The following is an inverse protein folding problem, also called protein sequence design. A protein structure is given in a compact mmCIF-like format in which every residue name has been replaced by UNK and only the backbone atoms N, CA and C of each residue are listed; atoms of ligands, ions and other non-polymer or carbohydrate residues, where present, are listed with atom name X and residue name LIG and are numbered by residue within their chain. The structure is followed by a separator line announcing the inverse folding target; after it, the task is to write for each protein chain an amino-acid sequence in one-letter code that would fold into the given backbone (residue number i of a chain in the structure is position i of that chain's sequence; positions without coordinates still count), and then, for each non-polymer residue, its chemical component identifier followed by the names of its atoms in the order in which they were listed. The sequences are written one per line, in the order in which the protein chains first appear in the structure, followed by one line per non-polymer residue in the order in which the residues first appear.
data_IF_029740159861
#
_entry.id   IF_029740159861
#
_cell.length_a   1.000
_cell.length_b   1.000
_cell.length_c   1.000
_cell.angle_alpha   90.00
_cell.angle_beta   90.00
_cell.angle_gamma   90.00
#
_symmetry.space_group_name_H-M   'P 1'
#
loop_
_entity.id
_entity.type
_entity.pdbx_description
1 polymer ?
#
# COMPACT_ATOMS: atom_id res chain seq x y z
N UNK A 1 19.18 8.32 15.35
CA UNK A 1 18.21 6.91 14.46
C UNK A 1 17.76 7.97 13.22
N UNK A 2 17.31 7.25 12.53
CA UNK A 2 16.27 8.29 11.61
C UNK A 2 14.85 8.52 12.80
N UNK A 3 14.45 9.45 12.85
CA UNK A 3 12.87 9.53 13.97
C UNK A 3 12.31 9.05 13.48
N UNK A 4 11.80 7.49 13.04
CA UNK A 4 10.78 7.23 12.40
C UNK A 4 10.00 6.29 13.40
N UNK A 5 8.67 7.42 13.19
CA UNK A 5 7.31 6.87 14.16
C UNK A 5 6.79 5.43 13.77
N UNK A 6 7.60 4.56 12.49
CA UNK A 6 6.93 3.38 12.48
C UNK A 6 8.90 2.36 12.72
N UNK A 7 8.62 1.33 13.67
CA UNK A 7 9.24 0.59 13.57
C UNK A 7 10.02 0.15 12.45
N UNK A 8 11.36 -0.15 11.80
CA UNK A 8 11.95 -0.14 10.69
C UNK A 8 11.58 -1.86 10.26
N UNK A 9 11.24 -3.08 10.79
CA UNK A 9 10.12 -4.17 10.31
C UNK A 9 9.19 -3.68 9.77
N UNK A 10 7.99 -3.34 10.76
CA UNK A 10 6.59 -2.94 10.06
C UNK A 10 6.93 -2.55 8.63
N UNK A 11 7.73 -1.39 8.68
CA UNK A 11 8.22 -0.37 7.55
C UNK A 11 8.89 -1.31 6.40
N UNK A 12 9.81 -2.27 6.60
CA UNK A 12 9.80 -3.12 5.38
C UNK A 12 8.83 -3.68 4.78
N UNK A 13 8.14 -4.47 5.90
CA UNK A 13 7.07 -5.30 5.41
C UNK A 13 5.74 -4.21 4.76
N UNK A 14 5.65 -2.99 4.97
CA UNK A 14 4.80 -2.30 4.31
C UNK A 14 4.83 -2.24 2.98
N UNK A 15 6.22 -2.16 2.42
CA UNK A 15 6.81 -1.71 0.82
C UNK A 15 6.60 -3.56 0.34
N UNK A 16 6.99 -4.74 0.70
CA UNK A 16 7.05 -5.70 0.46
C UNK A 16 5.47 -5.89 0.32
N UNK A 17 4.46 -5.98 1.17
CA UNK A 17 2.85 -6.05 0.91
C UNK A 17 2.49 -4.94 -0.35
N UNK A 18 3.05 -3.60 -0.55
CA UNK A 18 2.43 -2.82 -1.67
C UNK A 18 3.07 -3.33 -2.81
N UNK A 19 3.80 -3.74 -2.55
CA UNK A 19 4.38 -4.75 -4.04
C UNK A 19 4.08 -5.86 -4.36
N UNK A 20 3.90 -6.60 -3.68
CA UNK A 20 3.44 -8.07 -4.02
C UNK A 20 1.27 -7.86 -4.11
N UNK A 21 1.00 -6.61 -3.30
CA UNK A 21 -0.60 -6.36 -3.73
C UNK A 21 -0.21 -6.07 -5.46
N UNK A 22 0.66 -4.85 -5.97
CA UNK A 22 0.81 -4.73 -7.19
C UNK A 22 1.17 -5.91 -8.42
N UNK A 23 2.63 -6.40 -8.20
CA UNK A 23 2.21 -7.72 -8.97
C UNK A 23 0.64 -8.62 -9.14
N UNK A 24 0.14 -8.65 -7.85
CA UNK A 24 -1.23 -9.64 -7.54
C UNK A 24 -1.92 -9.00 -9.01
N UNK A 25 -2.27 -7.66 -8.78
CA UNK A 25 -3.21 -6.50 -9.89
C UNK A 25 -2.54 -6.86 -10.79
N UNK A 26 -1.10 -6.57 -11.12
CA UNK A 26 -0.93 -6.69 -12.90
C UNK A 26 -1.01 -8.00 -13.12
N UNK A 27 -0.96 -9.05 -12.74
CA UNK A 27 -1.35 -10.82 -13.31
C UNK A 27 -2.57 -10.63 -13.27
N UNK A 28 -3.41 -10.45 -12.82
CA UNK A 28 -4.97 -10.68 -12.86
C UNK A 28 -6.08 -9.22 -13.57
N UNK A 29 -5.66 -8.23 -13.38
CA UNK A 29 -6.14 -7.22 -13.67
C UNK A 29 -5.30 -5.98 -14.54
N UNK A 30 -5.63 -7.03 -15.74
CA UNK A 30 -4.20 -6.12 -16.92
C UNK A 30 -4.52 -4.70 -17.08
N UNK A 31 -6.01 -4.18 -17.23
CA UNK A 31 -6.57 -2.59 -17.33
C UNK A 31 -6.72 -1.74 -16.40
N UNK A 32 -6.71 -2.42 -15.88
CA UNK A 32 -7.47 -1.70 -14.42
C UNK A 32 -6.13 -2.07 -13.17
N UNK A 33 -5.68 -0.87 -12.75
CA UNK A 33 -4.42 -0.70 -11.79
C UNK A 33 -4.52 -0.09 -10.50
N UNK A 34 -4.97 -1.03 -9.69
CA UNK A 34 -5.27 -0.80 -8.29
C UNK A 34 -3.97 0.27 -7.35
N UNK A 35 -3.26 0.25 -7.94
CA UNK A 35 -1.69 0.91 -7.60
C UNK A 35 -1.50 1.85 -8.17
N UNK A 36 -1.53 2.28 -9.14
CA UNK A 36 -1.05 2.78 -10.54
C UNK A 36 -2.08 4.02 -10.99
N UNK A 37 -2.52 5.01 -10.11
CA UNK A 37 -3.41 6.07 -10.25
C UNK A 37 -3.00 7.19 -11.02
N UNK A 38 -1.50 7.14 -11.51
CA UNK A 38 -0.84 8.24 -13.17
C UNK A 38 -1.54 7.29 -14.40
N UNK A 39 -1.54 6.21 -14.02
CA UNK A 39 -1.88 5.16 -15.23
C UNK A 39 -2.97 4.61 -15.57
N UNK A 40 -4.14 5.07 -14.76
CA UNK A 40 -5.44 5.07 -14.96
C UNK A 40 -5.64 6.32 -15.31
N UNK A 41 -5.36 7.69 -15.15
CA UNK A 41 -5.45 8.67 -15.50
C UNK A 41 -4.82 8.91 -16.66
N UNK A 42 -3.84 8.55 -17.71
CA UNK A 42 -3.39 8.69 -18.44
C UNK A 42 -4.41 7.13 -19.61
N UNK A 43 -4.90 6.28 -19.48
CA UNK A 43 -5.85 5.40 -19.78
C UNK A 43 -6.97 6.26 -19.72
N UNK A 44 -7.49 6.65 -19.17
CA UNK A 44 -8.75 7.73 -18.92
C UNK A 44 -8.76 9.19 -20.01
N UNK A 45 -7.46 9.66 -20.61
CA UNK A 45 -7.15 10.59 -21.04
C UNK A 45 -6.97 10.27 -22.92
N UNK A 46 -6.64 8.78 -22.76
CA UNK A 46 -6.77 8.33 -23.86
C UNK A 46 -7.66 7.67 -24.15
N UNK A 47 -8.38 7.17 -23.78
CA UNK A 47 -9.76 6.79 -23.88
C UNK A 47 -11.24 7.95 -24.37
N UNK A 48 -10.20 9.17 -23.80
CA UNK A 48 -11.55 10.67 -24.23
C UNK A 48 -11.20 10.99 -25.44
N UNK A 49 -9.42 10.87 -26.01
CA UNK A 49 -8.92 11.20 -27.08
C UNK A 49 -9.61 9.90 -28.22
N UNK A 50 -9.68 8.80 -27.91
CA UNK A 50 -10.21 7.46 -28.91
C UNK A 50 -11.73 7.55 -29.17
N UNK A 51 -12.44 8.37 -27.87
CA UNK A 51 -13.71 8.70 -28.18
C UNK A 51 -14.92 7.55 -27.66
N UNK A 52 -13.77 6.57 -26.59
CA UNK A 52 -14.55 5.42 -26.06
C UNK A 52 -14.84 5.90 -24.76
N UNK A 53 -16.19 6.57 -24.03
CA UNK A 53 -16.84 6.77 -23.43
C UNK A 53 -16.45 5.65 -22.64
N UNK A 54 -17.35 4.65 -22.87
CA UNK A 54 -17.63 3.32 -22.22
C UNK A 54 -16.78 2.92 -21.36
N UNK A 55 -15.56 2.75 -21.52
CA UNK A 55 -13.87 2.44 -20.49
C UNK A 55 -13.64 3.24 -19.74
N UNK A 56 -14.15 4.33 -19.61
CA UNK A 56 -13.87 5.46 -18.61
C UNK A 56 -14.50 5.12 -17.36
N UNK A 57 -15.94 4.88 -17.11
CA UNK A 57 -16.34 4.57 -16.03
C UNK A 57 -15.88 3.64 -15.09
N UNK A 58 -14.61 2.68 -15.32
CA UNK A 58 -14.18 1.50 -14.39
C UNK A 58 -12.99 2.59 -13.76
N UNK A 59 -12.09 2.79 -14.60
CA UNK A 59 -10.58 3.89 -14.26
C UNK A 59 -11.17 5.00 -13.36
N UNK A 60 -12.05 5.45 -13.55
CA UNK A 60 -12.60 6.31 -12.85
C UNK A 60 -13.25 6.15 -11.32
N UNK A 61 -13.91 5.22 -11.13
CA UNK A 61 -14.50 4.67 -9.79
C UNK A 61 -13.21 3.94 -9.45
N UNK A 62 -11.87 3.59 -9.93
CA UNK A 62 -10.64 2.71 -9.28
C UNK A 62 -10.44 4.01 -8.83
N UNK A 63 -10.09 5.06 -9.35
CA UNK A 63 -9.57 6.40 -9.00
C UNK A 63 -10.32 7.02 -7.99
N UNK A 64 -11.50 7.00 -7.56
CA UNK A 64 -12.43 7.40 -7.13
C UNK A 64 -12.49 6.40 -5.49
N UNK A 65 -12.23 5.45 -6.02
CA UNK A 65 -12.64 4.46 -4.75
C UNK A 65 -11.31 4.56 -4.01
N UNK A 66 -9.95 4.43 -4.27
CA UNK A 66 -8.51 4.83 -3.52
C UNK A 66 -8.57 6.25 -3.33
N UNK A 67 -9.33 7.54 -3.74
CA UNK A 67 -8.92 8.76 -2.90
C UNK A 67 -10.11 8.60 -1.81
N UNK A 68 -11.35 8.19 -2.05
CA UNK A 68 -12.27 8.53 -0.77
C UNK A 68 -11.21 7.60 0.62
N UNK A 69 -10.68 6.09 0.24
CA UNK A 69 -10.22 5.90 1.08
C UNK A 69 -9.07 6.08 1.86
N UNK A 70 -8.47 7.18 0.35
CA UNK A 70 -7.49 7.97 1.56
C UNK A 70 -7.54 9.17 2.41
N UNK A 71 -8.87 9.67 1.73
CA UNK A 71 -9.57 10.80 2.37
C UNK A 71 -10.00 10.43 3.83
N UNK A 72 -10.45 9.08 4.07
CA UNK A 72 -11.17 8.56 5.14
C UNK A 72 -9.90 7.84 6.01
N UNK A 73 -8.96 7.46 5.09
CA UNK A 73 -7.69 7.13 5.98
C UNK A 73 -6.99 8.15 6.32
N UNK A 74 -7.28 8.95 6.12
CA UNK A 74 -6.26 9.87 6.66
C UNK A 74 -7.16 10.90 7.75
N UNK A 75 -8.21 10.75 7.74
CA UNK A 75 -9.24 11.42 8.93
C UNK A 75 -9.20 10.55 10.39
N UNK A 76 -9.34 9.42 10.03
CA UNK A 76 -8.90 8.02 10.65
C UNK A 76 -7.96 8.68 11.32
N UNK A 77 -6.60 8.26 10.28
CA UNK A 77 -5.01 8.44 11.10
C UNK A 77 -5.00 9.97 11.88
N UNK A 78 -5.74 10.70 11.83
CA UNK A 78 -5.82 12.05 12.58
C UNK A 78 -6.44 12.18 13.98
N UNK A 79 -7.59 10.87 14.19
CA UNK A 79 -8.31 10.70 15.26
C UNK A 79 -7.77 10.08 16.66
N UNK A 80 -7.08 8.76 15.51
CA UNK A 80 -6.12 8.11 15.91
C UNK A 80 -4.61 8.22 16.60
N UNK A 81 -4.27 9.37 16.64
CA UNK A 81 -3.25 9.58 16.78
C UNK A 81 -1.65 8.44 16.66
N UNK A 82 -1.33 8.43 17.90
CA UNK A 82 -0.13 7.58 17.60
C UNK A 82 -0.69 5.88 17.77
N UNK A 83 -2.08 5.75 17.49
CA UNK A 83 -2.31 4.49 17.48
C UNK A 83 -2.50 4.34 15.22
N UNK A 84 -2.47 5.39 14.43
CA UNK A 84 -3.06 5.47 13.52
C UNK A 84 -2.27 4.19 12.72
N UNK A 85 -0.85 3.98 12.76
CA UNK A 85 -0.66 3.18 12.00
C UNK A 85 -1.64 1.17 12.22
N UNK A 86 -1.63 0.98 13.64
CA UNK A 86 -2.31 0.00 13.51
C UNK A 86 -4.03 -0.27 13.07
N UNK A 87 -4.30 0.74 13.22
CA UNK A 87 -5.84 1.30 12.61
C UNK A 87 -5.61 1.03 11.37
N UNK A 88 -4.71 2.01 10.67
CA UNK A 88 -4.76 2.11 9.26
C UNK A 88 -4.25 0.40 8.43
N UNK A 89 -3.37 -0.09 9.50
CA UNK A 89 -2.97 -1.70 8.93
C UNK A 89 -4.23 -2.20 9.25
N UNK A 90 -4.98 -2.40 10.19
CA UNK A 90 -6.24 -3.54 10.29
C UNK A 90 -7.68 -2.97 9.50
N UNK A 91 -7.74 -1.92 9.22
CA UNK A 91 -8.65 -1.31 7.52
C UNK A 91 -8.17 -1.75 6.78
N UNK A 92 -6.96 -1.95 5.86
CA UNK A 92 -6.24 -2.32 5.29
C UNK A 92 -6.37 -4.05 4.77
N UNK A 93 -6.33 -4.59 6.02
CA UNK A 93 -6.32 -5.76 6.12
C UNK A 93 -7.63 -6.58 5.73
N UNK A 94 -8.35 -5.80 6.31
CA UNK A 94 -10.19 -5.91 6.59
C UNK A 94 -10.38 -5.76 4.66
N UNK A 95 -10.34 -4.76 4.59
CA UNK A 95 -10.55 -4.36 2.77
C UNK A 95 -9.62 -5.33 1.68
N UNK A 96 -8.70 -5.99 2.10
CA UNK A 96 -8.04 -7.12 1.53
C UNK A 96 -9.26 -8.50 1.60
N UNK A 97 -8.89 -8.74 3.03
CA UNK A 97 -10.00 -9.90 3.29
C UNK A 97 -10.98 -9.60 2.78
N UNK A 98 -11.57 -8.56 2.83
CA UNK A 98 -13.18 -8.57 1.48
C UNK A 98 -13.45 -8.22 0.29
N UNK A 99 -12.00 -8.12 -0.31
CA UNK A 99 -11.71 -8.63 -1.67
C UNK A 99 -12.13 -10.10 -2.07
N UNK A 100 -11.28 -10.84 -1.33
CA UNK A 100 -11.06 -12.35 -1.29
C UNK A 100 -12.44 -13.08 -2.04
N UNK A 101 -13.85 -12.79 -1.25
CA UNK A 101 -14.80 -13.85 -1.83
C UNK A 101 -15.65 -13.37 -3.35
N UNK A 102 -14.97 -12.50 -3.83
CA UNK A 102 -15.16 -11.83 -5.34
C UNK A 102 -14.00 -12.02 -5.62
N UNK A 103 -12.62 -12.77 -5.67
CA UNK A 103 -11.83 -12.60 -6.74
C UNK A 103 -11.89 -14.15 -7.48
N UNK A 104 -11.45 -14.61 -8.46
CA UNK A 104 -11.33 -15.73 -8.81
C UNK A 104 -9.59 -15.80 -9.45
N UNK A 105 -9.61 -17.47 -9.60
CA UNK A 105 -7.94 -17.35 -9.58
C UNK A 105 -7.23 -17.28 -10.71
N UNK A 106 -7.91 -16.56 -11.73
CA UNK A 106 -7.48 -16.73 -12.93
C UNK A 106 -7.80 -14.70 -13.33
N UNK A 107 -8.78 -14.33 -12.95
CA UNK A 107 -9.05 -13.13 -12.94
C UNK A 107 -9.73 -12.01 -11.92
N UNK A 108 -8.94 -10.71 -11.37
CA UNK A 108 -9.75 -9.89 -10.64
C UNK A 108 -11.27 -9.37 -11.15
N UNK A 109 -12.72 -9.64 -10.38
CA UNK A 109 -13.63 -8.47 -11.27
C UNK A 109 -13.31 -7.31 -10.55
N UNK A 110 -14.11 -6.60 -10.97
CA UNK A 110 -13.96 -4.93 -10.96
C UNK A 110 -14.40 -5.03 -9.76
N UNK A 111 -15.07 -5.96 -8.95
CA UNK A 111 -15.42 -5.40 -7.27
C UNK A 111 -14.01 -5.66 -6.79
N UNK A 112 -13.36 -6.87 -6.68
CA UNK A 112 -12.11 -7.37 -6.65
C UNK A 112 -11.08 -5.98 -6.51
N UNK A 113 -10.77 -5.43 -7.85
CA UNK A 113 -9.90 -4.51 -7.67
C UNK A 113 -10.70 -2.80 -7.59
N UNK A 114 -11.84 -2.83 -7.28
CA UNK A 114 -11.92 -1.87 -6.18
C UNK A 114 -11.98 -1.92 -4.41
N UNK A 115 -11.88 -2.79 -4.22
CA UNK A 115 -11.85 -3.34 -2.66
C UNK A 115 -9.97 -3.62 -2.79
N UNK A 116 -9.05 -3.57 -3.93
CA UNK A 116 -7.71 -3.47 -3.38
C UNK A 116 -7.48 -2.08 -3.90
N UNK A 117 -8.09 -1.41 -4.36
CA UNK A 117 -7.78 0.07 -4.42
C UNK A 117 -8.07 0.90 -3.10
N UNK A 118 -8.97 0.67 -2.65
CA UNK A 118 -9.93 1.20 -1.17
C UNK A 118 -8.59 0.67 -0.65
N UNK A 119 -7.89 -0.83 -0.02
CA UNK A 119 -7.27 -1.30 0.65
C UNK A 119 -5.83 -0.40 0.57
N UNK A 120 -5.19 -0.33 -0.98
CA UNK A 120 -4.12 0.64 -1.04
C UNK A 120 -4.15 2.39 -1.05
N UNK A 121 -5.23 2.74 -1.52
CA UNK A 121 -5.15 3.78 -0.61
C UNK A 121 -5.52 4.19 0.56
N UNK A 122 -6.03 3.22 1.92
CA UNK A 122 -5.92 3.39 3.09
C UNK A 122 -4.59 3.09 3.68
N UNK A 123 -3.82 2.05 2.79
CA UNK A 123 -2.35 1.80 3.24
C UNK A 123 -1.31 2.84 3.39
N UNK A 124 -1.61 3.83 2.16
CA UNK A 124 -0.81 4.83 2.00
C UNK A 124 -1.20 6.23 3.03
N UNK A 125 -2.19 6.14 3.66
CA UNK A 125 -2.06 6.69 5.07
C UNK A 125 -1.10 6.25 6.85
N UNK A 126 -0.78 4.86 6.37
CA UNK A 126 0.07 4.35 7.61
C UNK A 126 0.92 5.55 8.61
N UNK A 127 1.70 5.74 7.26
CA UNK A 127 2.25 7.49 7.66
C UNK A 127 1.69 8.83 7.46
N UNK A 128 1.63 9.69 8.61
CA UNK A 128 0.82 10.61 7.97
C UNK A 128 2.47 12.24 7.74
N UNK A 129 3.57 11.56 7.76
CA UNK A 129 4.31 12.90 7.59
C UNK A 129 5.03 12.37 6.25
N UNK A 130 4.64 10.79 5.49
CA UNK A 130 5.35 10.52 4.42
C UNK A 130 4.10 10.43 3.31
N UNK A 131 4.72 10.52 2.19
CA UNK A 131 3.68 10.46 0.64
C UNK A 131 3.20 9.45 0.32
N UNK A 132 2.83 8.65 1.36
CA UNK A 132 2.34 7.18 1.25
C UNK A 132 3.74 5.67 0.83
N UNK A 133 2.92 4.85 1.14
CA UNK A 133 3.76 3.75 0.68
C UNK A 133 4.20 3.45 -0.85
N UNK A 134 3.07 3.76 -1.60
CA UNK A 134 2.51 3.43 -3.38
C UNK A 134 3.23 4.32 -3.90
N UNK A 135 3.88 5.68 -3.42
CA UNK A 135 4.41 7.21 -4.10
C UNK A 135 6.04 6.62 -4.54
N UNK A 136 6.52 5.53 -5.11
CA UNK A 136 7.41 4.84 -5.85
C UNK A 136 8.19 5.88 -6.81
N UNK A 137 7.71 6.77 -7.71
CA UNK A 137 8.61 7.42 -8.39
C UNK A 137 8.99 8.52 -7.59
N UNK A 138 8.52 9.09 -6.21
CA UNK A 138 9.06 10.16 -5.54
C UNK A 138 9.90 9.87 -4.64
N UNK A 139 9.77 8.21 -4.21
CA UNK A 139 10.63 7.69 -3.76
C UNK A 139 12.11 7.69 -4.01
N UNK A 140 12.20 7.23 -5.56
CA UNK A 140 13.14 6.86 -6.09
C UNK A 140 13.69 8.11 -6.36
N UNK A 141 12.78 9.55 -7.17
CA UNK A 141 13.75 10.93 -7.45
C UNK A 141 13.98 10.89 -5.80
N UNK A 142 13.52 11.00 -4.54
CA UNK A 142 14.39 11.57 -3.34
C UNK A 142 15.27 10.69 -3.02
N UNK A 143 15.38 9.38 -3.37
CA UNK A 143 16.67 8.47 -2.65
C UNK A 143 17.97 8.86 -3.94
N UNK A 144 17.87 9.45 -5.31
CA UNK A 144 18.97 9.97 -6.20
C UNK A 144 19.27 11.05 -5.77
N UNK A 145 18.16 12.49 -5.29
CA UNK A 145 18.98 13.27 -4.23
C UNK A 145 19.69 13.15 -3.33
N UNK A 146 19.24 12.21 -2.46
CA UNK A 146 20.18 12.48 -1.28
C UNK A 146 21.60 11.78 -1.64
N UNK A 147 21.29 10.49 -2.54
CA UNK A 147 22.98 10.05 -2.76
C UNK A 147 23.73 11.23 -3.59
N UNK A 148 23.20 11.85 -4.42
CA UNK A 148 24.11 13.02 -5.20
C UNK A 148 24.10 13.89 -3.80
N UNK A 149 23.71 13.99 -2.83
CA UNK A 149 23.75 15.11 -1.77
C UNK A 149 25.07 14.81 -0.53
N UNK A 150 25.36 13.45 -1.07
CA UNK A 150 26.11 12.72 0.41
C UNK A 150 26.17 12.32 1.22
N UNK A 151 24.08 12.30 1.52
CA UNK A 151 23.54 11.63 2.13
C UNK A 151 23.17 10.12 1.95
N UNK A 152 24.43 9.68 1.83
CA UNK A 152 24.44 7.62 2.14
C UNK A 152 22.93 7.18 2.95
N UNK A 153 23.03 7.71 4.19
CA UNK A 153 22.28 7.09 5.21
C UNK A 153 20.39 7.19 4.34
N UNK A 154 19.99 8.38 3.88
CA UNK A 154 18.92 8.40 3.12
C UNK A 154 18.66 8.26 2.10
N UNK A 155 19.81 7.90 1.09
CA UNK A 155 19.78 7.00 0.29
C UNK A 155 19.37 5.61 0.41
N UNK A 156 20.61 4.87 1.18
CA UNK A 156 20.06 3.42 1.70
C UNK A 156 18.58 3.11 2.33
N UNK A 157 18.21 3.82 2.72
CA UNK A 157 16.91 3.79 3.20
C UNK A 157 15.87 3.67 1.93
N UNK A 158 15.90 4.79 1.23
CA UNK A 158 15.18 4.62 -0.14
C UNK A 158 15.58 3.18 -1.17
N UNK A 159 16.74 2.91 -1.11
CA UNK A 159 17.24 1.47 -1.91
C UNK A 159 16.81 0.67 -1.29
N UNK A 160 16.29 0.34 0.16
CA UNK A 160 16.12 -0.52 1.13
C UNK A 160 14.73 -0.33 0.79
N UNK A 161 13.63 0.27 0.71
CA UNK A 161 12.49 0.36 0.81
C UNK A 161 12.25 0.25 -0.95
N UNK A 162 13.14 0.62 -1.50
CA UNK A 162 12.73 -0.16 -3.07
C UNK A 162 13.18 -1.69 -3.24
N UNK A 163 13.93 -2.17 -2.89
CA UNK A 163 14.36 -3.80 -2.65
C UNK A 163 13.39 -4.45 -2.19
N UNK A 164 12.63 -3.66 -0.40
CA UNK A 164 11.77 -4.42 0.02
C UNK A 164 10.46 -5.11 -1.07
N UNK A 165 9.88 -3.72 -1.67
CA UNK A 165 8.47 -3.59 -3.09
C UNK A 165 9.30 -4.78 -4.10
N UNK A 166 10.51 -5.03 -4.32
CA UNK A 166 10.72 -5.60 -5.36
C UNK A 166 10.54 -6.95 -4.70
N UNK A 167 11.22 -7.21 -3.67
CA UNK A 167 11.22 -8.43 -2.87
C UNK A 167 9.70 -9.29 -2.67
N UNK A 168 8.93 -7.95 -2.21
CA UNK A 168 7.17 -8.23 -2.40
C UNK A 168 6.63 -8.92 -3.80
N UNK A 169 7.04 -8.17 -4.55
CA UNK A 169 6.76 -8.20 -6.10
C UNK A 169 6.56 -9.48 -6.68
N UNK A 170 8.06 -10.23 -6.00
CA UNK A 170 8.72 -11.54 -6.54
C UNK A 170 8.28 -12.70 -5.95
N UNK A 171 8.21 -12.32 -4.76
CA UNK A 171 7.23 -13.22 -3.82
C UNK A 171 5.81 -13.49 -4.28
N UNK A 172 5.23 -12.78 -4.95
CA UNK A 172 3.75 -12.99 -5.12
C UNK A 172 3.57 -13.77 -6.14
N UNK A 173 4.09 -13.53 -6.93
CA UNK A 173 4.23 -14.70 -8.23
C UNK A 173 4.00 -16.65 -7.24
N UNK A 174 4.81 -17.04 -6.61
CA UNK A 174 4.36 -18.10 -6.03
C UNK A 174 3.61 -17.95 -5.07
N UNK A 175 3.68 -17.22 -4.44
CA UNK A 175 2.29 -17.22 -3.43
C UNK A 175 1.30 -17.45 -4.65
N UNK A 176 0.65 -17.22 -5.62
CA UNK A 176 -0.53 -16.66 -5.90
C UNK A 176 -0.83 -17.77 -6.53
N UNK A 177 0.61 -18.78 -7.02
CA UNK A 177 0.92 -20.14 -7.81
C UNK A 177 0.13 -21.23 -6.73
N UNK A 178 0.18 -20.86 -5.56
CA UNK A 178 -0.02 -21.73 -4.58
C UNK A 178 -1.24 -21.72 -4.10
N UNK A 179 -1.64 -20.37 -3.81
CA UNK A 179 -2.79 -19.83 -3.10
C UNK A 179 -4.23 -19.74 -3.92
N UNK A 180 -3.72 -19.23 -5.10
CA UNK A 180 -4.56 -18.80 -6.01
C UNK A 180 -5.01 -17.40 -5.42
N UNK A 181 -6.80 -17.26 -5.60
CA UNK A 181 -7.09 -16.41 -5.03
C UNK A 181 -7.13 -16.04 -3.34
N UNK A 182 -6.54 -17.17 -2.78
CA UNK A 182 -5.99 -16.82 -1.30
C UNK A 182 -5.25 -15.88 -0.78
N UNK A 183 -4.22 -16.02 -1.79
CA UNK A 183 -3.31 -14.63 -1.98
C UNK A 183 -3.15 -13.95 -1.14
N UNK A 184 -4.70 -13.45 -1.53
CA UNK A 184 -5.14 -12.02 -0.88
C UNK A 184 -5.17 -12.21 0.44
N UNK A 185 -5.68 -13.33 1.18
CA UNK A 185 -5.64 -13.45 2.70
C UNK A 185 -3.91 -13.23 3.39
N UNK A 186 -3.23 -13.82 2.14
CA UNK A 186 -1.69 -13.73 3.12
C UNK A 186 -1.13 -12.60 3.01
N UNK A 187 -1.48 -11.70 2.42
CA UNK A 187 -1.52 -9.91 2.36
C UNK A 187 -1.96 -9.52 3.48
N UNK A 188 -3.26 -9.70 3.63
CA UNK A 188 -4.00 -9.55 4.78
C UNK A 188 -3.41 -10.23 5.73
N UNK A 189 -3.36 -10.80 6.24
CA UNK A 189 -2.46 -11.63 7.72
C UNK A 189 -1.06 -10.77 7.63
N UNK A 190 -0.37 -10.63 6.63
CA UNK A 190 0.57 -9.75 6.85
C UNK A 190 0.83 -8.33 7.39
N UNK A 191 -0.84 -7.79 7.09
CA UNK A 191 -1.07 -6.30 7.68
C UNK A 191 -1.09 -6.28 8.76
N UNK A 192 -2.12 -7.80 8.84
CA UNK A 192 -2.07 -8.07 10.54
C UNK A 192 -0.79 -7.93 11.59
N UNK A 193 0.51 -8.63 10.83
CA UNK A 193 1.66 -8.93 11.75
C UNK A 193 1.90 -7.33 11.82
N UNK A 194 1.97 -6.88 10.66
CA UNK A 194 2.22 -4.81 10.92
C UNK A 194 1.85 -4.54 11.72
N UNK A 195 0.00 -4.45 12.14
CA UNK A 195 -0.30 -4.05 12.89
C UNK A 195 -0.38 -4.53 14.43
N UNK A 196 -0.15 -5.91 14.89
CA UNK A 196 0.93 -6.26 16.24
C UNK A 196 2.16 -5.57 15.99
N UNK A 197 3.15 -5.66 15.12
CA UNK A 197 4.19 -4.72 15.63
C UNK A 197 4.14 -3.42 15.80
N UNK A 198 3.22 -2.56 15.24
CA UNK A 198 2.97 -1.33 15.31
C UNK A 198 2.63 -1.21 16.91
N UNK A 199 1.74 -1.83 17.48
CA UNK A 199 0.77 -2.09 18.55
C UNK A 199 1.66 -2.00 19.93
N UNK A 200 2.49 -3.15 19.53
CA UNK A 200 3.67 -3.62 20.27
C UNK A 200 4.70 -2.31 20.85
N UNK A 201 4.82 -1.90 19.90
CA UNK A 201 5.64 -0.52 19.73
C UNK A 201 4.74 0.27 20.07
N UNK A 202 3.72 0.91 20.20
CA UNK A 202 3.27 2.18 20.44
C UNK A 202 2.84 1.87 21.97
N UNK A 203 2.49 0.41 22.36
CA UNK A 203 2.81 0.21 24.21
C UNK A 203 4.11 0.26 24.64
N UNK A 204 5.46 -0.12 24.19
CA UNK A 204 6.23 -0.07 24.25
C UNK A 204 6.94 1.19 25.00
N UNK A 205 6.27 1.89 24.03
CA UNK A 205 6.53 3.88 23.74
C UNK A 205 6.13 3.80 25.45
N UNK A 206 4.80 3.31 25.50
CA UNK A 206 3.90 4.75 26.68
C UNK A 206 4.68 3.81 27.76
N UNK A 207 4.81 2.76 28.25
CA UNK A 207 5.47 2.04 28.93
C UNK A 207 6.87 3.27 29.71
N UNK A 208 7.84 3.49 28.43
CA UNK A 208 9.01 4.21 28.52
C UNK A 208 8.69 5.44 29.13
N UNK A 209 7.46 6.41 28.47
CA UNK A 209 7.08 7.91 29.37
C UNK A 209 6.63 7.32 29.88
N UNK A 210 5.93 6.76 30.92
CA UNK A 210 6.22 6.24 32.73
C UNK A 210 6.80 5.95 33.46
N UNK A 211 7.83 5.57 32.90
CA UNK A 211 8.88 5.62 33.80
C UNK A 211 10.10 6.16 33.92
N UNK A 212 9.67 7.39 33.09
CA UNK A 212 11.15 8.40 32.72
C UNK A 212 10.87 9.95 33.45
N UNK A 213 9.46 9.77 34.47
CA UNK A 213 8.64 10.62 35.31
C UNK A 213 8.95 10.59 36.79
#
# INVERSE_FOLDING_TARGET
MLDRKIPFPTFALLFMVAGATDALIYLHSRDLLAVYMTGNTSHIGRHIGEGSWADITPLAAVIAAFFTATTLGAWIGMRTRRWRPTVILLLTALLMSASMPFAHSDDYPFITVLFIAAAMGMLNQVSGNESGVTFLTGMLVRTGRALAEGNFKAGLDGMVRWSALVAGAALAIPLNTHLGRHALLAIAAMLVLGAVFTTWYALAQRHRARHAT
#
